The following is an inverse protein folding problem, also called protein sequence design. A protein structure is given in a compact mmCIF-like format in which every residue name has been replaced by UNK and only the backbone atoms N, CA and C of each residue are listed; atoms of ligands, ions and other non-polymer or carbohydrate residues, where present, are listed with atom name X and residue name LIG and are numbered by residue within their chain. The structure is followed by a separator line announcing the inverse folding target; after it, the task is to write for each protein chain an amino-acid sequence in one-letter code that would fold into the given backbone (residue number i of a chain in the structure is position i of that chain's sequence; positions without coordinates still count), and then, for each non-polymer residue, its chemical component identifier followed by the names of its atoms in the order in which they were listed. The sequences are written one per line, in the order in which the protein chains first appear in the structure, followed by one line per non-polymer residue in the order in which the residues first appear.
data_IF_100972462072
#
_entry.id   IF_100972462072
#
_cell.length_a   1.000
_cell.length_b   1.000
_cell.length_c   1.000
_cell.angle_alpha   90.00
_cell.angle_beta   90.00
_cell.angle_gamma   90.00
#
_symmetry.space_group_name_H-M   'P 1'
#
loop_
_entity.id
_entity.type
_entity.pdbx_description
1 polymer ?
#
# COMPACT_ATOMS: atom_id res chain seq x y z
N UNK A 1 -77.73 -0.81 -65.99
CA UNK A 1 -77.49 0.35 -65.32
C UNK A 1 -75.82 0.78 -64.64
N UNK A 2 -75.05 0.98 -65.60
CA UNK A 2 -73.71 0.61 -65.08
C UNK A 2 -73.07 1.48 -63.84
N UNK A 3 -72.24 0.60 -62.99
CA UNK A 3 -70.94 1.51 -62.36
C UNK A 3 -69.61 -0.18 -61.82
N UNK A 4 -68.86 0.27 -63.17
CA UNK A 4 -67.47 -0.36 -62.20
C UNK A 4 -66.59 0.35 -61.96
N UNK A 5 -65.67 0.37 -61.00
CA UNK A 5 -64.53 1.33 -60.92
C UNK A 5 -63.69 0.29 -60.01
N UNK A 6 -62.58 -0.51 -60.29
CA UNK A 6 -61.92 -1.11 -60.22
C UNK A 6 -60.79 -0.17 -59.16
N UNK A 7 -60.12 -0.27 -58.09
CA UNK A 7 -58.62 0.10 -57.70
C UNK A 7 -58.71 -0.79 -56.31
N UNK A 8 -57.74 -1.55 -55.70
CA UNK A 8 -56.79 -1.99 -56.12
C UNK A 8 -56.20 -3.49 -55.24
N UNK A 9 -55.65 -4.71 -56.34
CA UNK A 9 -54.82 -5.82 -55.43
C UNK A 9 -54.62 -5.83 -54.14
N UNK A 10 -55.64 -6.45 -53.23
CA UNK A 10 -55.03 -7.06 -51.92
C UNK A 10 -53.56 -7.94 -51.76
N UNK A 11 -52.90 -7.60 -51.84
CA UNK A 11 -51.47 -8.97 -51.33
C UNK A 11 -50.81 -8.47 -50.42
N UNK A 12 -50.74 -9.88 -49.68
CA UNK A 12 -49.83 -10.02 -49.19
C UNK A 12 -49.26 -8.89 -47.52
N UNK A 13 -49.51 -9.32 -46.41
CA UNK A 13 -49.17 -9.07 -44.78
C UNK A 13 -47.62 -9.42 -45.06
N UNK A 14 -46.71 -8.50 -44.79
CA UNK A 14 -45.53 -8.50 -44.53
C UNK A 14 -45.45 -7.41 -43.23
N UNK A 15 -44.99 -8.00 -42.18
CA UNK A 15 -44.03 -7.62 -40.88
C UNK A 15 -43.59 -5.92 -41.51
N UNK A 16 -43.80 -5.05 -40.93
CA UNK A 16 -43.42 -3.85 -40.37
C UNK A 16 -43.41 -4.29 -39.33
N UNK A 17 -41.99 -4.82 -38.37
CA UNK A 17 -42.06 -5.06 -37.26
C UNK A 17 -41.47 -3.52 -36.90
N UNK A 18 -41.76 -2.47 -35.63
CA UNK A 18 -41.07 -1.93 -35.30
C UNK A 18 -39.80 -2.10 -34.36
N UNK A 19 -38.45 -2.65 -34.90
CA UNK A 19 -37.09 -2.68 -34.56
C UNK A 19 -37.42 -1.85 -33.00
N UNK A 20 -37.79 -2.09 -31.98
CA UNK A 20 -37.65 -1.00 -30.83
C UNK A 20 -36.33 -1.62 -30.15
N UNK A 21 -35.80 -0.34 -30.77
CA UNK A 21 -34.50 -0.15 -30.20
C UNK A 21 -34.52 -0.39 -28.78
N UNK A 22 -33.71 -1.07 -27.97
CA UNK A 22 -33.88 -1.24 -26.64
C UNK A 22 -32.36 -0.09 -26.18
N UNK A 23 -32.83 0.81 -26.41
CA UNK A 23 -31.88 2.05 -25.49
C UNK A 23 -31.38 1.10 -24.07
N UNK A 24 -30.31 1.48 -24.15
CA UNK A 24 -29.59 0.89 -22.92
C UNK A 24 -29.45 1.77 -21.94
N UNK A 25 -30.02 2.30 -21.07
CA UNK A 25 -30.42 3.24 -19.96
C UNK A 25 -29.04 3.51 -19.08
N UNK A 26 -28.20 4.53 -19.58
CA UNK A 26 -27.72 4.53 -18.29
C UNK A 26 -27.41 5.61 -17.50
N UNK A 27 -27.83 4.48 -16.11
CA UNK A 27 -28.00 5.67 -14.87
C UNK A 27 -26.86 5.68 -14.15
N UNK A 28 -26.33 6.78 -14.61
CA UNK A 28 -25.48 7.68 -13.41
C UNK A 28 -25.72 7.83 -12.29
N UNK A 29 -25.14 7.44 -11.15
CA UNK A 29 -25.21 7.74 -9.48
C UNK A 29 -24.16 9.11 -9.54
N UNK A 30 -24.40 10.25 -8.80
CA UNK A 30 -23.61 11.11 -8.22
C UNK A 30 -22.87 10.67 -6.94
N UNK A 31 -22.07 10.46 -7.10
CA UNK A 31 -20.90 10.35 -5.61
C UNK A 31 -20.49 11.29 -5.01
N UNK A 32 -20.65 12.21 -4.19
CA UNK A 32 -20.56 12.84 -3.76
C UNK A 32 -19.55 12.71 -2.48
N UNK A 33 -18.50 12.71 -2.65
CA UNK A 33 -16.95 12.70 -1.72
C UNK A 33 -16.91 13.87 -1.14
N UNK A 34 -17.07 14.31 0.13
CA UNK A 34 -16.73 15.22 1.10
C UNK A 34 -15.45 14.75 2.06
N UNK A 35 -14.30 15.84 2.21
CA UNK A 35 -13.63 15.55 3.23
C UNK A 35 -12.64 16.17 3.02
N UNK A 36 -11.65 16.07 4.18
CA UNK A 36 -10.44 16.70 4.45
C UNK A 36 -9.35 15.75 4.52
N UNK A 37 -8.30 16.11 3.40
CA UNK A 37 -7.28 15.60 3.63
C UNK A 37 -6.00 15.72 4.69
N UNK A 38 -5.56 15.47 5.74
CA UNK A 38 -4.58 15.96 6.46
C UNK A 38 -3.57 14.59 6.75
N UNK A 39 -2.50 15.31 6.35
CA UNK A 39 -1.04 14.99 6.22
C UNK A 39 -0.27 15.44 7.35
N UNK A 40 -0.34 15.19 8.45
CA UNK A 40 0.66 16.54 9.17
C UNK A 40 1.94 15.32 8.63
N UNK A 41 3.00 15.86 8.87
CA UNK A 41 4.61 15.95 8.80
C UNK A 41 5.20 15.36 10.27
N UNK A 42 5.15 14.01 9.85
CA UNK A 42 6.21 13.00 11.04
C UNK A 42 7.44 12.93 11.09
N UNK A 43 8.32 13.29 12.49
CA UNK A 43 9.78 13.26 12.27
C UNK A 43 10.24 12.26 13.21
N UNK A 44 11.09 11.14 12.40
CA UNK A 44 11.49 10.16 13.19
C UNK A 44 12.92 10.61 13.66
N UNK A 45 12.84 10.61 15.18
CA UNK A 45 13.98 10.90 15.78
C UNK A 45 14.44 12.35 15.78
N UNK A 46 13.16 13.30 15.65
CA UNK A 46 13.71 14.64 15.69
C UNK A 46 14.24 15.48 13.99
N UNK A 47 14.16 14.26 13.38
CA UNK A 47 15.08 14.30 12.13
C UNK A 47 16.63 14.10 12.14
N UNK A 48 17.26 13.65 12.91
CA UNK A 48 18.55 13.09 13.23
C UNK A 48 18.74 11.87 13.11
N UNK A 49 20.04 11.51 12.57
CA UNK A 49 20.05 10.08 12.99
C UNK A 49 20.12 8.90 13.77
N UNK A 50 19.49 7.74 13.51
CA UNK A 50 19.42 7.28 14.46
C UNK A 50 21.36 6.35 14.69
N UNK A 51 22.21 6.42 15.49
CA UNK A 51 23.45 5.61 15.86
C UNK A 51 23.00 4.50 16.74
N UNK A 52 23.03 3.07 15.89
CA UNK A 52 23.43 1.47 16.89
C UNK A 52 24.70 1.30 16.98
N UNK A 53 25.26 1.13 18.31
CA UNK A 53 26.88 0.83 18.30
C UNK A 53 26.65 -0.49 18.46
N UNK A 54 27.14 -1.36 17.68
CA UNK A 54 27.60 -2.75 18.37
C UNK A 54 28.72 -2.94 18.42
N UNK A 55 29.40 -2.19 18.86
CA UNK A 55 30.62 -2.39 19.57
C UNK A 55 31.68 -3.14 18.88
N UNK A 56 32.53 -3.81 19.48
CA UNK A 56 33.32 -4.48 18.92
C UNK A 56 32.87 -6.09 18.20
N UNK A 57 32.76 -5.98 16.81
CA UNK A 57 31.93 -6.97 16.45
C UNK A 57 32.97 -8.29 15.92
N UNK A 58 33.75 -9.14 16.63
CA UNK A 58 34.58 -10.35 16.59
C UNK A 58 33.78 -10.97 15.52
N UNK A 59 33.76 -11.47 14.17
CA UNK A 59 33.50 -12.06 12.94
C UNK A 59 33.41 -13.68 13.05
N UNK A 60 34.12 -14.21 14.07
CA UNK A 60 34.23 -15.57 14.57
C UNK A 60 33.45 -15.83 15.39
N UNK A 61 32.84 -14.78 16.07
CA UNK A 61 31.84 -14.86 17.06
C UNK A 61 30.43 -14.30 16.94
N UNK A 62 30.05 -13.97 15.77
CA UNK A 62 28.51 -13.67 14.81
C UNK A 62 27.63 -14.23 15.72
N UNK A 63 27.89 -15.87 15.86
CA UNK A 63 26.76 -16.80 16.10
C UNK A 63 25.77 -15.96 17.11
N UNK A 64 24.11 -16.82 17.20
CA UNK A 64 23.73 -16.68 18.27
C UNK A 64 23.15 -15.34 19.11
N UNK A 65 22.91 -14.38 18.73
CA UNK A 65 22.43 -13.24 19.23
C UNK A 65 23.22 -12.39 20.01
N UNK A 66 24.70 -12.89 20.06
CA UNK A 66 25.46 -11.65 20.45
C UNK A 66 25.27 -10.21 20.03
N UNK A 67 25.27 -9.91 19.12
CA UNK A 67 25.59 -8.84 18.62
C UNK A 67 23.80 -8.19 18.21
N UNK A 68 23.03 -8.41 18.96
CA UNK A 68 21.14 -8.30 18.74
C UNK A 68 21.27 -6.49 19.53
N UNK A 69 20.86 -5.54 18.24
CA UNK A 69 21.06 -4.39 19.30
C UNK A 69 19.77 -3.67 18.83
N UNK A 70 19.07 -3.15 20.22
CA UNK A 70 17.43 -2.31 19.73
C UNK A 70 17.91 -1.28 18.77
N UNK A 71 17.12 -1.02 18.03
CA UNK A 71 16.82 0.06 17.28
C UNK A 71 16.09 1.05 18.03
N UNK A 72 16.20 1.80 18.72
CA UNK A 72 15.09 3.14 19.06
C UNK A 72 15.25 4.09 18.88
N UNK A 73 13.71 4.57 18.39
CA UNK A 73 13.27 5.60 17.56
C UNK A 73 12.20 5.93 18.42
N UNK A 74 11.64 7.25 18.34
CA UNK A 74 11.30 8.65 18.60
C UNK A 74 9.98 8.85 17.11
N UNK A 75 8.98 8.87 16.73
CA UNK A 75 8.15 9.60 16.44
C UNK A 75 7.35 11.02 17.06
N UNK A 76 7.81 11.90 15.92
CA UNK A 76 6.77 13.17 16.56
C UNK A 76 5.85 13.48 15.25
N UNK A 77 4.70 13.77 15.38
CA UNK A 77 3.78 14.47 14.47
C UNK A 77 3.08 15.58 15.05
N UNK A 78 3.66 16.86 14.08
CA UNK A 78 3.04 17.78 14.30
C UNK A 78 1.55 17.92 15.11
N UNK A 79 0.66 16.97 15.05
CA UNK A 79 -0.65 17.00 15.51
C UNK A 79 -0.83 15.42 16.45
N UNK A 80 -1.51 15.18 17.32
CA UNK A 80 -2.21 14.26 18.32
C UNK A 80 -3.21 13.40 17.70
N UNK A 81 -3.19 13.28 16.57
CA UNK A 81 -4.03 12.27 15.59
C UNK A 81 -3.60 11.44 15.46
N UNK A 82 -4.45 9.85 15.93
CA UNK A 82 -4.05 8.71 15.60
C UNK A 82 -3.86 8.54 13.59
N UNK A 83 -3.10 7.69 13.90
CA UNK A 83 -2.64 7.11 12.53
C UNK A 83 -2.01 6.01 12.30
N UNK A 84 -2.40 4.87 11.57
CA UNK A 84 -2.06 3.92 11.43
C UNK A 84 -0.41 4.47 10.54
N UNK A 85 0.85 3.51 10.92
CA UNK A 85 1.93 3.92 10.66
C UNK A 85 2.54 2.86 10.35
N UNK A 86 3.35 3.08 8.97
CA UNK A 86 3.77 1.30 8.44
C UNK A 86 5.88 2.26 8.32
N UNK A 87 6.42 1.64 8.44
CA UNK A 87 8.38 1.17 8.44
C UNK A 87 8.86 0.46 7.40
N UNK A 88 9.63 1.15 6.92
CA UNK A 88 10.23 0.41 5.90
C UNK A 88 11.88 0.62 5.98
N UNK A 89 12.57 -0.50 5.54
CA UNK A 89 13.98 0.31 5.65
C UNK A 89 14.38 -0.24 3.85
N UNK A 90 15.24 0.90 3.62
CA UNK A 90 15.91 0.64 2.19
C UNK A 90 17.59 1.07 2.27
N UNK A 91 18.23 0.40 1.89
CA UNK A 91 19.63 0.81 1.58
C UNK A 91 20.21 -0.32 0.51
N UNK A 92 21.33 -0.86 0.44
CA UNK A 92 22.08 -1.43 -0.46
C UNK A 92 22.26 -2.90 -0.15
N UNK A 93 21.64 -3.69 -0.63
CA UNK A 93 21.31 -5.13 -0.35
C UNK A 93 22.59 -5.44 0.03
N UNK A 94 23.09 -6.87 0.72
CA UNK A 94 24.00 -7.20 0.92
C UNK A 94 24.82 -8.45 -0.43
N UNK A 95 25.83 -8.69 -0.12
CA UNK A 95 26.06 -10.01 -1.11
C UNK A 95 25.96 -11.18 -0.42
N UNK A 96 25.55 -11.22 1.13
CA UNK A 96 25.24 -12.58 2.11
C UNK A 96 23.75 -12.62 1.91
N UNK A 97 23.17 -12.13 1.55
CA UNK A 97 21.63 -12.43 1.59
C UNK A 97 21.45 -10.62 1.34
N UNK A 98 19.91 -10.79 0.16
CA UNK A 98 19.96 -9.40 -0.35
C UNK A 98 18.70 -8.81 0.15
N UNK A 99 18.22 -9.77 1.36
CA UNK A 99 17.44 -9.12 2.18
C UNK A 99 18.06 -8.41 3.54
N UNK A 100 19.02 -7.87 3.66
CA UNK A 100 20.03 -7.89 4.25
C UNK A 100 20.53 -6.20 4.09
N UNK A 101 21.27 -5.62 4.95
CA UNK A 101 21.93 -4.08 4.96
C UNK A 101 23.64 -5.12 4.47
N UNK A 102 23.94 -3.98 3.48
CA UNK A 102 25.95 -4.32 3.41
C UNK A 102 26.72 -3.46 4.06
N UNK A 103 27.57 -4.44 4.72
CA UNK A 103 28.41 -3.55 5.38
C UNK A 103 30.06 -2.79 4.56
N UNK A 104 30.87 -2.35 5.65
CA UNK A 104 32.27 -2.36 4.64
C UNK A 104 33.20 -3.72 4.44
N UNK A 105 32.62 -4.91 5.15
CA UNK A 105 33.41 -5.79 5.08
C UNK A 105 32.10 -7.01 4.55
N UNK A 106 32.54 -7.57 3.56
CA UNK A 106 31.84 -8.43 2.10
C UNK A 106 31.47 -9.42 2.89
N UNK A 107 31.59 -10.46 4.31
CA UNK A 107 31.04 -11.32 4.10
C UNK A 107 30.28 -10.95 5.33
N UNK A 108 29.52 -9.54 5.98
CA UNK A 108 28.84 -9.16 7.11
C UNK A 108 27.77 -8.14 6.63
N UNK A 109 26.52 -8.48 7.22
CA UNK A 109 25.81 -7.98 7.01
C UNK A 109 24.50 -7.57 8.04
N UNK A 110 23.78 -6.40 7.94
CA UNK A 110 23.19 -6.26 8.82
C UNK A 110 21.73 -6.54 8.86
N UNK A 111 21.27 -7.48 9.84
CA UNK A 111 19.54 -8.36 9.47
C UNK A 111 18.53 -7.34 10.52
N UNK A 112 17.70 -6.66 10.06
CA UNK A 112 16.83 -6.25 10.89
C UNK A 112 15.30 -6.78 10.99
N UNK A 113 15.14 -7.29 12.17
CA UNK A 113 13.79 -7.74 12.67
C UNK A 113 12.69 -7.22 13.39
N UNK A 114 11.61 -7.37 12.94
CA UNK A 114 10.64 -6.49 13.67
C UNK A 114 9.67 -7.79 14.42
N UNK A 115 9.31 -7.71 15.68
CA UNK A 115 8.57 -8.52 16.37
C UNK A 115 9.47 -9.71 16.37
N UNK A 116 10.93 -10.24 16.53
CA UNK A 116 11.68 -10.89 15.93
C UNK A 116 11.51 -12.12 14.33
N UNK A 117 10.35 -11.06 13.48
CA UNK A 117 10.14 -11.63 12.27
C UNK A 117 11.61 -10.77 11.85
N UNK A 118 11.84 -11.22 10.61
CA UNK A 118 12.44 -10.66 9.45
C UNK A 118 11.99 -9.59 8.42
N UNK A 119 12.51 -8.67 8.69
CA UNK A 119 11.73 -7.72 7.92
C UNK A 119 13.31 -7.31 7.09
N UNK A 120 12.87 -8.06 5.34
CA UNK A 120 13.51 -7.52 4.49
C UNK A 120 14.04 -5.89 4.29
N UNK A 121 14.86 -5.45 3.80
CA UNK A 121 15.45 -4.55 3.24
C UNK A 121 14.28 -3.81 1.46
N UNK A 122 14.67 -2.98 1.51
CA UNK A 122 13.92 -2.46 0.06
C UNK A 122 12.68 -3.50 -0.17
N UNK A 123 11.45 -3.64 0.48
CA UNK A 123 10.70 -4.50 0.66
C UNK A 123 8.99 -3.62 1.09
N UNK A 124 7.99 -4.11 1.05
CA UNK A 124 6.69 -3.19 1.06
C UNK A 124 7.02 -3.05 2.43
N UNK A 125 6.25 -1.87 2.86
CA UNK A 125 5.85 -1.23 4.42
C UNK A 125 5.32 -1.74 5.30
N UNK A 126 6.05 -2.56 6.45
CA UNK A 126 5.40 -3.61 7.16
C UNK A 126 4.79 -2.22 8.12
N UNK A 127 2.98 -2.43 8.97
CA UNK A 127 3.03 -2.01 9.50
C UNK A 127 3.62 -1.84 11.16
N UNK A 128 4.08 -1.13 12.06
CA UNK A 128 4.13 -0.73 12.83
C UNK A 128 3.69 -1.69 14.57
N UNK A 129 3.72 -2.97 14.60
CA UNK A 129 3.10 -3.49 15.57
C UNK A 129 3.36 -3.37 16.89
N UNK A 130 3.92 -1.88 16.94
CA UNK A 130 3.79 -1.23 18.50
C UNK A 130 2.13 -0.62 18.31
N UNK A 131 1.58 -1.72 18.67
CA UNK A 131 0.02 -0.82 19.17
C UNK A 131 0.49 0.59 19.87
N UNK A 132 0.15 1.94 19.32
CA UNK A 132 0.05 3.22 19.83
C UNK A 132 -0.42 2.40 21.45
N UNK A 133 0.87 3.04 22.33
CA UNK A 133 0.83 2.94 23.35
C UNK A 133 -0.26 3.67 24.41
N UNK A 134 -1.41 4.03 23.30
CA UNK A 134 -2.14 4.60 24.65
C UNK A 134 -2.63 3.74 26.01
N UNK A 135 -1.24 3.79 26.64
CA UNK A 135 -1.31 3.12 28.04
C UNK A 135 -1.33 4.69 28.49
N UNK A 136 -3.07 5.21 28.84
CA UNK A 136 -3.69 6.16 29.89
C UNK A 136 -2.89 7.32 29.50
N UNK A 137 -4.20 8.43 29.77
CA UNK A 137 -5.10 8.13 30.96
C UNK A 137 -6.66 8.00 29.90
#
# INVERSE_FOLDING_TARGET
MTLTMLFRTGCAALLCLPLMVSGGSYTYIDVYVRGEIFIAPCKINQGNNILIDFKDVTTTRIDNDNYREKLDYRIECQDNRARAMKLYITGTPSSVDSRYLSTSVSDLAVKFLADNKLMPVNSMPRPLSISIMNKEL
#
